data_IF_575582821072
#
_entry.id   IF_575582821072
#
_cell.length_a   1.000
_cell.length_b   1.000
_cell.length_c   1.000
_cell.angle_alpha   90.00
_cell.angle_beta   90.00
_cell.angle_gamma   90.00
#
_symmetry.space_group_name_H-M   'P 1'
#
loop_
_entity.id
_entity.type
_entity.pdbx_description
1 polymer ?
#
# COMPACT_ATOMS: atom_id res chain seq x y z
N UNK A 1 8.38 -57.27 5.25
CA UNK A 1 7.63 -57.51 3.52
C UNK A 1 6.26 -57.94 3.46
N UNK A 2 5.87 -56.75 3.55
CA UNK A 2 4.29 -56.54 3.12
C UNK A 2 3.99 -55.80 2.12
N UNK A 3 3.69 -55.85 0.53
CA UNK A 3 3.23 -55.40 -0.26
C UNK A 3 1.86 -54.42 -0.26
N UNK A 4 1.87 -53.20 -0.44
CA UNK A 4 0.57 -52.83 0.08
C UNK A 4 -0.10 -52.38 -1.69
N UNK A 5 -0.98 -53.05 -2.39
CA UNK A 5 -1.25 -52.58 -3.81
C UNK A 5 -1.90 -51.38 -4.12
N UNK A 6 -1.10 -50.95 -5.08
CA UNK A 6 -2.17 -49.54 -5.63
C UNK A 6 -3.64 -49.96 -6.63
N UNK A 7 -4.26 -49.29 -6.19
CA UNK A 7 -5.81 -49.22 -6.89
C UNK A 7 -5.98 -47.89 -7.45
N UNK A 8 -5.93 -48.36 -9.00
CA UNK A 8 -6.05 -47.33 -10.13
C UNK A 8 -7.85 -46.91 -10.09
N UNK A 9 -7.90 -45.81 -10.05
CA UNK A 9 -8.96 -44.85 -10.65
C UNK A 9 -8.94 -44.71 -12.05
N UNK A 10 -10.28 -44.86 -13.01
CA UNK A 10 -10.50 -44.54 -14.20
C UNK A 10 -10.66 -43.10 -15.03
N UNK A 11 -9.58 -42.90 -15.69
CA UNK A 11 -10.09 -41.77 -16.36
C UNK A 11 -11.47 -41.68 -17.37
N UNK A 12 -12.34 -40.24 -16.69
CA UNK A 12 -13.27 -40.32 -17.58
C UNK A 12 -13.00 -39.16 -18.73
N UNK A 13 -13.09 -39.72 -19.76
CA UNK A 13 -12.44 -38.24 -21.05
C UNK A 13 -14.15 -37.86 -21.30
N UNK A 14 -14.23 -36.23 -21.15
CA UNK A 14 -15.19 -35.45 -21.68
C UNK A 14 -14.91 -35.29 -22.75
N UNK A 15 -15.62 -35.46 -23.93
CA UNK A 15 -15.40 -34.71 -25.35
C UNK A 15 -16.13 -33.10 -24.62
N UNK A 16 -15.00 -32.26 -25.67
CA UNK A 16 -16.06 -31.11 -25.38
C UNK A 16 -16.20 -31.02 -27.00
N UNK A 17 -17.44 -30.53 -27.70
CA UNK A 17 -18.12 -30.48 -28.81
C UNK A 17 -17.76 -29.20 -29.01
N UNK A 18 -17.13 -28.27 -30.36
CA UNK A 18 -16.49 -26.75 -30.55
C UNK A 18 -18.17 -26.37 -31.20
N UNK A 19 -18.29 -25.03 -30.95
CA UNK A 19 -19.32 -24.30 -31.26
C UNK A 19 -18.35 -23.13 -31.60
N UNK A 20 -18.00 -22.50 -32.65
CA UNK A 20 -18.03 -21.19 -33.36
C UNK A 20 -18.85 -20.32 -33.29
N UNK A 21 -18.67 -19.03 -32.90
CA UNK A 21 -19.78 -18.30 -33.45
C UNK A 21 -18.88 -16.90 -33.32
N UNK A 22 -18.16 -16.26 -33.62
CA UNK A 22 -18.27 -14.83 -34.23
C UNK A 22 -19.52 -13.94 -33.98
N UNK A 23 -19.72 -12.83 -32.89
CA UNK A 23 -20.71 -11.84 -33.06
C UNK A 23 -20.00 -10.65 -32.55
N UNK A 24 -19.88 -9.86 -32.89
CA UNK A 24 -19.51 -8.27 -32.29
C UNK A 24 -21.24 -8.17 -32.57
N UNK A 25 -21.48 -7.68 -30.95
CA UNK A 25 -22.64 -6.91 -31.30
C UNK A 25 -22.15 -5.52 -29.96
N UNK A 26 -22.48 -4.11 -30.98
CA UNK A 26 -22.75 -2.94 -30.63
C UNK A 26 -23.93 -2.88 -29.87
N UNK A 27 -23.99 -2.44 -28.47
CA UNK A 27 -25.27 -2.21 -27.70
C UNK A 27 -25.19 -0.68 -27.48
N UNK A 28 -25.83 -0.52 -28.91
CA UNK A 28 -27.21 0.98 -28.48
C UNK A 28 -28.71 0.21 -28.06
N UNK A 29 -28.60 0.58 -26.89
CA UNK A 29 -30.26 0.25 -26.25
C UNK A 29 -30.62 1.33 -26.38
N UNK A 30 -31.62 1.57 -27.45
CA UNK A 30 -33.13 2.01 -27.03
C UNK A 30 -34.09 1.95 -25.96
N UNK A 31 -33.96 2.39 -24.91
CA UNK A 31 -35.11 2.41 -23.96
C UNK A 31 -35.96 3.62 -24.26
N UNK A 32 -37.90 3.38 -24.31
CA UNK A 32 -38.53 4.06 -24.72
C UNK A 32 -38.93 4.88 -23.91
N UNK A 33 -38.98 6.20 -23.26
CA UNK A 33 -39.57 7.40 -22.70
C UNK A 33 -40.80 7.28 -22.77
N UNK A 34 -41.92 6.46 -21.50
CA UNK A 34 -42.99 7.12 -21.86
C UNK A 34 -43.30 8.10 -20.63
N UNK A 35 -43.42 9.19 -20.00
CA UNK A 35 -43.80 10.24 -19.12
C UNK A 35 -43.19 11.33 -18.89
N UNK A 36 -44.18 11.91 -18.95
CA UNK A 36 -43.42 13.88 -18.90
C UNK A 36 -43.52 14.53 -17.61
N UNK A 37 -42.49 15.06 -17.00
CA UNK A 37 -41.80 15.66 -15.85
C UNK A 37 -40.81 16.05 -15.75
N UNK A 38 -40.98 17.60 -16.04
CA UNK A 38 -39.69 18.68 -15.98
C UNK A 38 -38.42 17.85 -14.87
N UNK A 39 -37.63 17.48 -16.28
CA UNK A 39 -36.41 16.55 -15.75
C UNK A 39 -35.26 17.99 -15.77
N UNK A 40 -34.85 18.63 -15.44
CA UNK A 40 -33.23 19.50 -15.09
C UNK A 40 -32.15 18.21 -15.67
N UNK A 41 -31.35 18.59 -16.58
CA UNK A 41 -30.44 17.67 -17.24
C UNK A 41 -29.56 17.67 -16.08
N UNK A 42 -29.31 16.89 -15.37
CA UNK A 42 -27.98 17.01 -14.82
C UNK A 42 -27.34 17.00 -15.82
N UNK A 43 -26.12 18.01 -16.23
CA UNK A 43 -25.05 18.05 -16.64
C UNK A 43 -23.77 16.77 -16.14
N UNK A 44 -23.86 16.02 -16.68
CA UNK A 44 -22.24 15.13 -15.99
C UNK A 44 -21.44 16.26 -16.06
N UNK A 45 -20.87 16.65 -14.84
CA UNK A 45 -19.79 17.59 -15.13
C UNK A 45 -18.90 16.94 -15.14
N UNK A 46 -18.18 17.61 -16.61
CA UNK A 46 -16.84 16.51 -17.13
C UNK A 46 -16.04 17.09 -16.23
N UNK A 47 -15.31 16.24 -14.75
CA UNK A 47 -14.53 15.80 -14.40
C UNK A 47 -13.77 16.77 -14.90
N UNK A 48 -12.80 17.81 -14.25
CA UNK A 48 -12.16 18.27 -15.01
C UNK A 48 -10.01 17.80 -14.86
N UNK A 49 -10.04 17.71 -16.26
CA UNK A 49 -8.61 17.20 -16.81
C UNK A 49 -7.62 17.45 -16.02
N UNK A 50 -6.62 16.49 -15.18
CA UNK A 50 -5.69 17.52 -14.24
C UNK A 50 -4.59 17.40 -15.80
N UNK A 51 -3.62 18.72 -15.35
CA UNK A 51 -2.32 18.23 -16.51
C UNK A 51 -1.20 17.64 -15.69
N UNK A 52 -1.16 16.41 -15.74
CA UNK A 52 -0.43 15.60 -15.16
C UNK A 52 1.42 16.04 -16.09
N UNK A 53 1.31 17.16 -17.05
CA UNK A 53 2.55 17.14 -17.60
C UNK A 53 2.67 18.12 -16.79
N UNK A 54 2.34 19.46 -16.00
CA UNK A 54 2.30 20.57 -15.37
C UNK A 54 3.04 19.80 -13.49
N UNK A 55 2.12 19.09 -13.12
CA UNK A 55 2.47 18.31 -12.27
C UNK A 55 4.23 17.69 -12.04
N UNK A 56 3.98 16.65 -13.13
CA UNK A 56 5.57 16.06 -13.14
C UNK A 56 6.84 17.21 -12.59
N UNK A 57 6.37 18.18 -14.23
CA UNK A 57 7.20 19.60 -13.88
C UNK A 57 7.44 19.96 -12.42
N UNK A 58 6.38 20.52 -12.14
CA UNK A 58 6.45 20.71 -11.04
C UNK A 58 6.92 19.99 -10.00
N UNK A 59 6.70 18.78 -10.06
CA UNK A 59 7.39 17.87 -8.80
C UNK A 59 8.92 17.59 -9.56
N UNK A 60 9.37 17.62 -10.19
CA UNK A 60 11.12 17.60 -10.83
C UNK A 60 11.75 18.69 -10.65
N UNK A 61 11.04 20.00 -10.78
CA UNK A 61 11.70 21.25 -10.28
C UNK A 61 12.18 21.30 -8.34
N UNK A 62 10.81 20.62 -8.03
CA UNK A 62 11.04 20.42 -6.29
C UNK A 62 12.35 19.62 -5.81
N UNK A 63 12.42 18.92 -6.44
CA UNK A 63 13.74 17.67 -6.29
C UNK A 63 14.98 17.68 -7.29
N UNK A 64 15.00 18.32 -8.05
CA UNK A 64 15.76 19.02 -8.87
C UNK A 64 17.32 19.12 -8.05
N UNK A 65 18.54 18.73 -8.34
CA UNK A 65 19.77 19.67 -6.97
C UNK A 65 19.57 18.81 -5.83
N UNK A 66 18.60 17.53 -5.64
CA UNK A 66 18.08 17.46 -4.11
C UNK A 66 19.80 16.30 -4.24
N UNK A 67 19.80 16.21 -2.82
CA UNK A 67 21.51 15.12 -2.62
C UNK A 67 21.13 13.82 -2.20
N UNK A 68 20.25 12.83 -3.08
CA UNK A 68 19.84 11.69 -3.15
C UNK A 68 18.59 11.26 -4.08
N UNK A 69 18.22 10.57 -4.45
CA UNK A 69 17.32 9.83 -4.83
C UNK A 69 15.85 9.98 -4.42
N UNK A 70 14.78 10.71 -5.15
CA UNK A 70 13.64 11.00 -4.89
C UNK A 70 12.85 10.31 -6.42
N UNK A 71 11.51 9.17 -5.89
CA UNK A 71 10.77 9.27 -6.43
C UNK A 71 9.35 9.01 -6.01
N UNK A 72 8.69 9.06 -6.95
CA UNK A 72 7.13 9.41 -7.41
C UNK A 72 6.33 9.47 -7.75
N UNK A 73 5.33 8.58 -7.10
CA UNK A 73 3.85 8.17 -8.24
C UNK A 73 2.61 8.83 -7.61
N UNK A 74 1.91 8.93 -8.62
CA UNK A 74 0.85 10.20 -7.91
C UNK A 74 -0.47 8.70 -8.90
N UNK A 75 -1.55 8.66 -8.41
CA UNK A 75 -2.70 7.90 -9.64
C UNK A 75 -4.13 8.94 -8.90
N UNK A 76 -4.52 9.32 -9.76
CA UNK A 76 -5.75 10.46 -9.41
C UNK A 76 -6.82 9.64 -10.01
N UNK A 77 -8.27 10.13 -8.94
CA UNK A 77 -9.47 9.55 -9.40
C UNK A 77 -9.19 7.93 -10.38
N UNK A 78 -8.50 7.50 -9.75
CA UNK A 78 -7.46 5.91 -10.75
C UNK A 78 -7.33 5.92 -12.21
N UNK A 79 -7.43 7.60 -12.65
CA UNK A 79 -7.48 7.40 -14.19
C UNK A 79 -5.79 7.95 -14.28
N UNK A 80 -5.72 9.63 -13.87
CA UNK A 80 -4.52 10.10 -14.44
C UNK A 80 -3.31 9.74 -13.64
N UNK A 81 -2.48 9.09 -14.24
CA UNK A 81 -0.82 9.08 -13.31
C UNK A 81 0.25 9.94 -13.83
N UNK A 82 0.94 10.03 -12.79
CA UNK A 82 2.46 11.06 -12.55
C UNK A 82 2.82 10.70 -11.85
N UNK A 83 4.26 10.51 -13.17
CA UNK A 83 5.34 9.56 -12.36
C UNK A 83 6.96 10.40 -12.36
N UNK A 84 7.78 10.42 -11.19
CA UNK A 84 8.91 10.74 -11.66
C UNK A 84 9.91 9.96 -10.95
N UNK A 85 11.44 9.45 -11.72
CA UNK A 85 11.78 8.87 -11.06
C UNK A 85 11.55 7.35 -10.85
N UNK A 86 10.13 7.19 -11.55
CA UNK A 86 9.80 5.79 -11.29
C UNK A 86 11.01 4.48 -11.37
N UNK A 87 11.82 4.15 -10.79
CA UNK A 87 13.00 3.03 -10.82
C UNK A 87 12.32 1.58 -10.01
N UNK A 88 13.09 0.89 -10.29
CA UNK A 88 12.72 -0.61 -8.84
C UNK A 88 13.63 -0.82 -7.72
N UNK A 89 14.22 0.07 -7.50
CA UNK A 89 15.19 0.21 -6.47
C UNK A 89 14.85 1.12 -5.17
N UNK A 90 13.98 1.32 -4.91
CA UNK A 90 13.31 1.96 -3.88
C UNK A 90 13.27 1.08 -2.33
N UNK A 91 14.39 1.50 -1.15
CA UNK A 91 14.19 0.90 -0.14
C UNK A 91 12.65 1.16 0.62
N UNK A 92 12.27 0.20 0.81
CA UNK A 92 10.57 0.07 1.23
C UNK A 92 10.60 0.37 2.58
N UNK A 93 11.48 0.09 3.85
CA UNK A 93 11.87 0.26 5.00
C UNK A 93 9.87 -0.41 5.25
N UNK A 94 9.79 0.11 6.81
CA UNK A 94 8.28 -0.41 6.89
C UNK A 94 6.99 0.25 6.36
N UNK A 95 7.23 0.24 4.81
CA UNK A 95 6.48 0.22 4.17
C UNK A 95 5.42 -1.02 3.17
N UNK A 96 6.59 -2.13 3.30
CA UNK A 96 6.48 -3.54 3.37
C UNK A 96 5.94 -4.09 4.05
N UNK A 97 5.26 -3.81 5.58
CA UNK A 97 4.43 -3.88 6.49
C UNK A 97 2.79 -3.83 5.95
N UNK A 98 2.98 -3.15 4.92
CA UNK A 98 1.15 -2.81 3.73
C UNK A 98 1.14 -4.42 3.28
N UNK A 99 2.26 -4.98 2.16
CA UNK A 99 1.71 -6.14 1.63
C UNK A 99 2.09 -6.99 2.95
N UNK A 100 2.21 -7.70 3.74
CA UNK A 100 2.19 -8.66 4.70
C UNK A 100 0.84 -8.30 5.05
N UNK A 101 0.39 -7.16 6.02
CA UNK A 101 -0.65 -7.33 6.40
C UNK A 101 -1.85 -7.84 4.79
N UNK A 102 -1.83 -7.32 4.03
CA UNK A 102 -2.77 -7.93 2.84
C UNK A 102 -2.46 -9.25 2.75
N UNK A 103 -1.06 -10.15 2.56
CA UNK A 103 -0.67 -11.38 2.63
C UNK A 103 -1.49 -12.39 3.73
N UNK A 104 -1.43 -11.48 5.07
CA UNK A 104 -1.52 -12.52 6.43
C UNK A 104 -3.55 -12.37 6.13
N UNK A 105 -4.32 -11.43 5.82
CA UNK A 105 -5.63 -10.95 5.14
C UNK A 105 -6.21 -12.01 4.68
N UNK A 106 -5.44 -12.03 3.52
CA UNK A 106 -5.88 -12.88 2.39
C UNK A 106 -5.18 -14.55 2.93
N UNK A 107 -4.52 -14.66 2.88
CA UNK A 107 -4.33 -16.26 4.12
C UNK A 107 -5.49 -16.66 5.20
N UNK A 108 -5.74 -15.56 5.56
CA UNK A 108 -6.78 -15.71 7.05
C UNK A 108 -8.38 -15.77 5.67
N UNK A 109 -9.03 -15.31 4.71
CA UNK A 109 -9.63 -15.52 3.96
C UNK A 109 -9.55 -16.96 3.66
N UNK A 110 -8.83 -17.12 2.63
CA UNK A 110 -8.52 -18.99 2.32
C UNK A 110 -9.04 -19.31 2.98
N UNK A 111 -8.24 -19.55 4.43
CA UNK A 111 -8.55 -20.72 5.75
C UNK A 111 -10.10 -19.71 6.15
N UNK A 112 -11.20 -19.39 5.94
CA UNK A 112 -11.67 -18.88 6.97
C UNK A 112 -12.15 -18.77 8.40
N UNK A 113 -10.27 -18.08 8.77
CA UNK A 113 -9.87 -17.52 9.78
C UNK A 113 -10.37 -15.99 10.57
N UNK A 114 -11.03 -15.57 11.55
CA UNK A 114 -11.17 -14.55 11.64
C UNK A 114 -10.03 -13.44 12.38
N UNK A 115 -10.09 -12.35 12.21
CA UNK A 115 -8.61 -11.17 12.86
C UNK A 115 -8.89 -11.14 14.14
N UNK A 116 -9.92 -11.76 15.05
CA UNK A 116 -9.82 -12.12 16.38
C UNK A 116 -9.21 -13.09 16.52
N UNK A 117 -8.74 -14.33 15.98
CA UNK A 117 -8.13 -15.37 16.58
C UNK A 117 -6.57 -14.70 17.15
N UNK A 118 -7.02 -15.38 18.38
CA UNK A 118 -5.68 -15.02 18.94
C UNK A 118 -4.06 -15.92 19.34
N UNK A 119 -3.20 -15.04 18.81
CA UNK A 119 -2.11 -15.52 19.10
C UNK A 119 -1.29 -15.56 20.27
N UNK A 120 -0.86 -16.67 20.92
CA UNK A 120 -0.02 -16.77 21.86
C UNK A 120 1.41 -16.87 21.72
N UNK A 121 2.38 -16.04 22.85
CA UNK A 121 3.40 -15.63 22.75
C UNK A 121 4.53 -14.99 23.93
N UNK A 122 5.56 -15.70 24.53
CA UNK A 122 6.24 -14.48 25.38
C UNK A 122 6.92 -13.73 25.14
N UNK A 123 7.12 -13.13 26.31
CA UNK A 123 8.08 -11.48 26.10
C UNK A 123 9.17 -12.05 25.22
N UNK A 124 10.14 -13.00 26.11
CA UNK A 124 11.11 -13.68 25.51
C UNK A 124 11.84 -14.01 24.35
N UNK A 125 10.21 -14.38 23.40
CA UNK A 125 10.60 -14.11 21.84
C UNK A 125 10.62 -13.14 20.79
N UNK A 126 10.70 -11.81 21.77
CA UNK A 126 10.41 -10.80 21.08
C UNK A 126 12.17 -9.87 21.19
N UNK A 127 12.67 -9.46 20.83
CA UNK A 127 13.72 -8.68 20.54
C UNK A 127 13.25 -7.39 21.35
N UNK A 128 13.74 -7.08 21.97
CA UNK A 128 13.79 -5.92 23.10
C UNK A 128 14.45 -4.41 22.42
N UNK A 129 15.51 -4.74 21.49
CA UNK A 129 16.14 -3.97 21.08
C UNK A 129 15.38 -2.88 19.86
N UNK A 130 14.48 -3.36 19.65
CA UNK A 130 13.57 -2.58 18.40
C UNK A 130 12.90 -1.77 18.30
N UNK A 131 12.45 -1.01 17.38
CA UNK A 131 11.44 -0.21 17.36
C UNK A 131 10.30 -1.11 17.53
N UNK A 132 9.69 -1.01 18.92
CA UNK A 132 8.31 -2.04 19.24
C UNK A 132 7.54 -1.37 20.38
N UNK A 133 6.12 -0.19 19.92
CA UNK A 133 5.34 0.13 21.00
C UNK A 133 4.81 -0.93 21.84
N UNK A 134 4.46 -1.91 21.11
CA UNK A 134 3.71 -3.09 22.26
C UNK A 134 4.32 -3.57 23.01
N UNK A 135 5.76 -4.27 22.51
CA UNK A 135 6.54 -4.39 23.64
C UNK A 135 6.84 -3.28 24.71
N UNK A 136 6.79 -1.87 24.38
CA UNK A 136 6.91 -0.59 25.71
C UNK A 136 5.20 -0.67 26.23
N UNK A 137 3.82 -0.81 25.56
CA UNK A 137 2.73 -0.61 26.30
C UNK A 137 2.56 -2.07 27.27
N UNK A 138 2.80 -3.16 27.27
CA UNK A 138 2.35 -4.36 27.71
C UNK A 138 3.74 -4.65 28.14
N UNK A 139 3.59 -4.88 29.30
CA UNK A 139 4.46 -5.45 30.64
C UNK A 139 4.31 -6.96 30.64
N UNK A 140 3.82 -8.06 30.30
CA UNK A 140 3.01 -9.34 30.27
C UNK A 140 4.47 -9.76 30.17
N UNK A 141 4.69 -10.90 30.84
CA UNK A 141 5.39 -12.53 30.36
C UNK A 141 5.29 -13.30 29.68
N UNK A 142 4.01 -13.26 29.07
CA UNK A 142 3.39 -14.27 28.44
C UNK A 142 1.88 -13.23 27.68
N UNK A 143 1.94 -13.29 26.15
CA UNK A 143 0.89 -12.24 25.41
C UNK A 143 -0.45 -12.94 24.70
N UNK A 144 -1.37 -12.90 25.14
CA UNK A 144 -2.42 -13.12 24.30
C UNK A 144 -3.15 -12.40 23.43
N UNK A 145 -3.07 -11.73 22.23
CA UNK A 145 -3.85 -11.08 21.32
C UNK A 145 -3.94 -11.55 20.20
N UNK A 146 -5.27 -11.03 19.72
CA UNK A 146 -5.50 -11.34 18.95
C UNK A 146 -4.78 -10.38 17.44
N UNK A 147 -4.91 -11.05 16.49
CA UNK A 147 -4.10 -10.81 15.12
C UNK A 147 -4.79 -9.49 15.28
N UNK A 148 -5.79 -9.11 14.80
CA UNK A 148 -6.08 -7.42 14.58
C UNK A 148 -5.17 -7.06 15.50
N UNK A 149 -5.31 -7.06 16.68
CA UNK A 149 -4.55 -5.86 17.36
C UNK A 149 -2.69 -6.18 16.79
N UNK A 150 -1.95 -7.23 16.49
CA UNK A 150 -0.86 -7.40 15.93
C UNK A 150 -0.73 -6.51 14.43
N UNK A 151 -1.95 -6.51 13.62
CA UNK A 151 -1.96 -5.67 12.47
C UNK A 151 -1.81 -3.91 12.62
N UNK A 152 -2.89 -3.60 13.47
CA UNK A 152 -2.91 -2.40 13.94
C UNK A 152 -1.58 -1.81 14.94
N UNK A 153 -0.43 -2.58 15.05
CA UNK A 153 0.59 -2.30 15.84
C UNK A 153 1.38 -2.03 14.77
N UNK A 154 1.23 -3.05 13.61
CA UNK A 154 2.42 -3.12 12.77
C UNK A 154 2.06 -1.94 11.66
N UNK A 155 0.44 -1.66 11.21
CA UNK A 155 0.28 -0.42 10.28
C UNK A 155 0.14 0.39 11.13
N UNK A 156 -0.27 1.03 11.86
CA UNK A 156 -0.81 2.27 12.63
C UNK A 156 0.84 2.58 13.34
N UNK A 157 1.59 1.88 13.95
CA UNK A 157 2.41 2.67 14.64
C UNK A 157 3.82 1.69 14.16
N UNK A 158 4.04 1.06 13.03
CA UNK A 158 5.03 0.75 12.68
C UNK A 158 5.97 -0.38 13.34
N UNK A 159 5.05 -1.48 14.62
CA UNK A 159 5.96 -2.21 15.42
C UNK A 159 6.54 -3.16 14.59
N UNK A 160 7.77 -3.34 14.74
CA UNK A 160 8.78 -4.51 14.54
C UNK A 160 8.48 -5.93 14.74
N UNK A 161 8.34 -6.33 15.79
CA UNK A 161 8.20 -7.54 16.55
C UNK A 161 6.90 -7.84 16.67
N UNK A 162 5.55 -7.15 16.17
CA UNK A 162 4.53 -7.46 15.60
C UNK A 162 4.62 -7.89 13.83
N UNK A 163 4.72 -6.82 13.60
CA UNK A 163 5.43 -7.81 12.08
C UNK A 163 6.46 -9.32 12.07
N UNK A 164 7.45 -9.53 12.64
CA UNK A 164 8.21 -10.59 12.65
C UNK A 164 7.54 -11.90 13.13
N UNK A 165 6.68 -11.54 14.20
CA UNK A 165 5.72 -12.40 15.05
C UNK A 165 4.26 -13.15 13.46
N UNK A 166 4.14 -11.90 12.79
CA UNK A 166 3.21 -12.53 11.79
C UNK A 166 4.10 -13.13 10.73
N UNK A 167 5.67 -12.71 10.46
CA UNK A 167 6.00 -13.92 9.57
C UNK A 167 6.76 -15.26 10.09
N UNK A 168 6.74 -15.41 11.10
CA UNK A 168 6.98 -16.44 12.20
C UNK A 168 5.57 -17.58 12.06
N UNK A 169 4.68 -17.16 12.34
CA UNK A 169 3.29 -17.84 12.63
C UNK A 169 2.34 -17.79 11.84
N UNK A 170 1.59 -16.78 10.47
CA UNK A 170 0.94 -16.67 9.94
C UNK A 170 1.43 -16.85 8.28
N UNK A 171 2.04 -16.02 8.10
CA UNK A 171 2.34 -15.82 6.60
C UNK A 171 3.76 -15.97 6.45
N UNK A 172 4.95 -16.62 5.76
CA UNK A 172 6.13 -16.58 5.31
C UNK A 172 6.43 -15.09 4.40
N UNK A 173 7.34 -14.55 4.28
CA UNK A 173 8.30 -13.42 3.68
C UNK A 173 7.75 -14.17 1.85
N UNK A 174 8.09 -15.39 1.40
CA UNK A 174 7.77 -15.76 0.32
C UNK A 174 6.80 -15.80 0.21
N UNK A 175 5.77 -16.24 0.79
CA UNK A 175 4.18 -16.35 0.46
C UNK A 175 3.79 -14.67 0.18
N UNK A 176 3.88 -13.69 1.21
CA UNK A 176 4.06 -12.55 1.06
C UNK A 176 4.31 -11.72 -0.69
N UNK A 177 5.43 -12.43 -0.84
CA UNK A 177 6.31 -11.69 -2.06
C UNK A 177 5.39 -12.11 -3.49
N UNK A 178 4.84 -13.73 -3.27
CA UNK A 178 4.01 -14.53 -4.17
C UNK A 178 2.80 -14.13 -4.41
N UNK A 179 2.62 -13.79 -3.26
CA UNK A 179 1.06 -13.05 -3.28
C UNK A 179 0.78 -11.67 -4.10
N UNK A 180 2.21 -11.15 -4.02
CA UNK A 180 1.80 -9.43 -4.35
C UNK A 180 1.98 -9.54 -5.78
N UNK A 181 3.12 -10.25 -6.26
CA UNK A 181 2.97 -10.98 -7.60
C UNK A 181 2.21 -10.60 -8.09
N UNK A 182 0.85 -11.40 -7.70
CA UNK A 182 -0.43 -11.77 -8.33
C UNK A 182 -1.15 -10.51 -8.78
N UNK A 183 -0.93 -9.18 -7.39
CA UNK A 183 -1.46 -7.92 -7.79
C UNK A 183 -1.01 -6.61 -7.98
N UNK A 184 0.46 -7.00 -8.29
CA UNK A 184 1.47 -5.76 -9.35
C UNK A 184 2.11 -6.36 -10.16
N UNK A 185 2.76 -5.82 -11.40
CA UNK A 185 3.84 -6.42 -11.74
C UNK A 185 4.84 -6.88 -11.11
N UNK A 186 5.46 -7.84 -11.41
CA UNK A 186 6.73 -8.48 -10.46
C UNK A 186 8.18 -7.60 -10.65
N UNK A 187 8.06 -7.28 -11.96
CA UNK A 187 9.15 -6.35 -12.36
C UNK A 187 9.31 -5.31 -11.18
N UNK A 188 8.03 -3.99 -10.98
CA UNK A 188 8.19 -3.45 -9.98
C UNK A 188 8.71 -3.70 -8.18
N UNK A 189 8.58 -4.65 -7.76
CA UNK A 189 9.05 -4.78 -6.53
C UNK A 189 9.69 -6.07 -5.85
N UNK A 190 10.19 -6.20 -4.73
CA UNK A 190 10.76 -7.24 -4.14
C UNK A 190 10.73 -7.38 -2.55
N UNK A 191 9.96 -8.59 -1.92
CA UNK A 191 10.22 -8.82 -0.47
C UNK A 191 10.89 -9.89 -0.28
N UNK A 192 12.29 -9.62 0.48
CA UNK A 192 12.81 -10.68 1.02
C UNK A 192 13.45 -10.25 2.01
N UNK A 193 12.85 -9.75 3.25
CA UNK A 193 13.53 -9.73 4.54
C UNK A 193 12.61 -9.56 5.84
N UNK A 194 12.70 -9.96 6.46
CA UNK A 194 11.94 -9.45 7.63
C UNK A 194 12.66 -8.20 8.31
N UNK A 195 11.90 -7.11 9.52
CA UNK A 195 12.63 -6.55 10.22
C UNK A 195 14.02 -7.37 11.06
N UNK A 196 13.59 -8.27 11.64
CA UNK A 196 14.77 -8.78 12.22
C UNK A 196 16.48 -9.34 11.31
N UNK A 197 15.93 -9.34 10.20
CA UNK A 197 16.75 -9.95 8.90
C UNK A 197 17.54 -8.46 8.25
N UNK A 198 16.95 -7.34 8.52
CA UNK A 198 17.07 -5.85 7.74
C UNK A 198 17.96 -5.10 9.54
N UNK A 199 17.57 -5.58 10.58
CA UNK A 199 18.16 -5.14 11.53
C UNK A 199 19.42 -5.73 12.23
N UNK A 200 19.39 -7.36 11.64
CA UNK A 200 20.58 -7.89 11.73
C UNK A 200 21.60 -7.20 10.51
N UNK A 201 21.93 -7.42 9.18
CA UNK A 201 22.66 -6.59 8.51
C UNK A 201 21.67 -5.13 7.67
N UNK A 202 22.14 -3.89 7.77
CA UNK A 202 21.49 -2.66 7.58
C UNK A 202 21.38 -3.15 5.78
N UNK A 203 22.28 -3.52 4.80
CA UNK A 203 22.21 -3.52 3.92
C UNK A 203 20.92 -4.84 3.02
N UNK A 204 21.06 -5.39 3.97
CA UNK A 204 19.50 -6.06 3.25
C UNK A 204 18.63 -5.40 3.57
N UNK A 205 18.39 -3.88 3.77
CA UNK A 205 16.92 -3.37 4.11
C UNK A 205 16.88 -3.05 2.46
N UNK A 206 17.80 -2.93 1.47
CA UNK A 206 17.60 -2.97 0.00
C UNK A 206 17.42 -3.46 -0.77
N UNK A 207 16.93 -4.59 -0.06
CA UNK A 207 16.37 -6.01 -1.18
C UNK A 207 14.89 -5.95 -0.77
N UNK A 208 14.49 -5.44 0.07
CA UNK A 208 12.98 -4.97 0.06
C UNK A 208 12.51 -3.47 -0.50
N UNK A 209 12.58 -4.06 -2.12
CA UNK A 209 12.44 -2.38 -2.96
C UNK A 209 10.99 -2.67 -3.54
N UNK A 210 11.16 -1.04 -4.27
CA UNK A 210 9.64 -1.15 -5.37
C UNK A 210 10.24 -0.08 -6.00
N UNK A 211 9.39 0.04 -7.11
CA UNK A 211 9.38 1.31 -7.78
C UNK A 211 8.14 2.62 -7.31
N UNK A 212 8.06 3.14 -7.10
CA UNK A 212 6.92 4.48 -6.82
C UNK A 212 5.84 4.31 -7.14
N UNK A 213 5.40 3.75 -8.59
CA UNK A 213 4.39 2.97 -9.32
C UNK A 213 4.00 1.77 -8.85
N UNK A 214 4.87 0.99 -8.80
CA UNK A 214 4.72 -0.13 -7.92
C UNK A 214 3.78 -0.59 -6.48
N UNK A 215 4.45 0.77 -5.49
CA UNK A 215 3.66 0.63 -4.30
C UNK A 215 2.35 1.44 -5.14
N UNK A 216 2.21 2.46 -5.66
CA UNK A 216 1.08 3.26 -5.82
C UNK A 216 -0.36 2.56 -6.14
N UNK A 217 0.53 1.64 -6.99
CA UNK A 217 -0.83 0.70 -7.76
C UNK A 217 -1.07 -0.69 -6.04
N UNK A 218 -0.16 -0.57 -5.91
CA UNK A 218 -0.95 -1.63 -4.75
C UNK A 218 -1.95 -0.86 -3.96
N UNK A 219 -1.55 0.28 -3.59
CA UNK A 219 -2.58 0.71 -2.13
C UNK A 219 -3.48 1.33 -3.45
N UNK A 220 -3.50 1.79 -4.43
CA UNK A 220 -4.77 1.90 -5.07
C UNK A 220 -5.61 1.04 -5.27
N UNK A 221 -5.09 -0.49 -5.52
CA UNK A 221 -5.93 -2.00 -5.30
C UNK A 221 -6.60 -2.08 -4.41
N UNK A 222 -5.57 -1.70 -3.33
CA UNK A 222 -6.18 -1.92 -1.97
C UNK A 222 -7.68 -1.23 -1.49
N UNK A 223 -7.85 0.58 -2.02
CA UNK A 223 -8.50 0.88 -2.16
C UNK A 223 -9.75 0.77 -3.19
N UNK A 224 -9.38 0.67 -3.74
CA UNK A 224 -10.84 0.25 -4.74
C UNK A 224 -10.85 -0.46 -6.11
N UNK A 225 -10.27 -1.85 -5.66
CA UNK A 225 -10.54 -3.02 -6.06
C UNK A 225 -10.99 -4.45 -4.97
N UNK A 226 -11.73 -5.28 -4.94
CA UNK A 226 -11.27 -5.86 -4.27
C UNK A 226 -10.85 -7.47 -4.34
N UNK A 227 -9.75 -7.09 -3.64
CA UNK A 227 -8.30 -8.26 -3.37
C UNK A 227 -8.53 -8.91 -2.34
N UNK A 228 -9.56 -8.40 -1.35
CA UNK A 228 -9.83 -9.03 -0.07
C UNK A 228 -11.17 -9.26 0.17
N UNK A 229 -11.63 -10.49 0.77
CA UNK A 229 -12.98 -9.92 1.54
C UNK A 229 -13.48 -8.55 2.33
N UNK A 230 -14.22 -8.11 1.95
CA UNK A 230 -15.04 -7.02 1.94
C UNK A 230 -14.72 -6.37 3.81
N UNK A 231 -14.64 -7.36 4.90
CA UNK A 231 -14.56 -7.38 6.35
C UNK A 231 -12.98 -6.79 6.82
N UNK A 232 -12.00 -7.83 5.69
CA UNK A 232 -10.30 -7.58 5.97
C UNK A 232 -10.27 -6.56 5.23
N UNK A 233 -10.48 -6.41 3.85
CA UNK A 233 -9.89 -5.30 3.48
C UNK A 233 -10.30 -3.87 4.11
N UNK A 234 -11.70 -3.39 4.36
CA UNK A 234 -11.85 -2.18 5.28
C UNK A 234 -11.10 -2.40 6.93
N UNK A 235 -10.98 -3.36 7.16
CA UNK A 235 -10.15 -4.06 8.26
C UNK A 235 -8.94 -2.99 8.15
N UNK A 236 -8.33 -3.19 6.83
CA UNK A 236 -6.46 -2.75 6.79
C UNK A 236 -6.95 -1.15 6.69
N UNK A 237 -7.76 -0.87 5.21
CA UNK A 237 -8.26 0.21 5.22
C UNK A 237 -8.44 1.27 6.38
N UNK A 238 -9.34 1.08 7.08
CA UNK A 238 -9.41 1.85 8.56
C UNK A 238 -7.85 1.73 9.55
N UNK A 239 -7.47 0.84 9.54
CA UNK A 239 -6.31 1.01 10.12
C UNK A 239 -5.31 1.82 9.73
N UNK A 240 -4.74 1.92 8.53
CA UNK A 240 -4.26 2.82 7.66
C UNK A 240 -4.42 4.45 7.64
N UNK A 241 -6.05 4.15 8.16
CA UNK A 241 -6.17 5.83 8.16
C UNK A 241 -5.64 6.54 9.77
N UNK A 242 -5.96 5.22 10.44
CA UNK A 242 -5.04 5.11 12.36
C UNK A 242 -3.59 5.40 12.00
N UNK A 243 -2.82 5.60 10.70
CA UNK A 243 -1.42 5.42 11.06
C UNK A 243 -0.65 6.90 12.31
N UNK A 244 -0.30 6.64 12.91
CA UNK A 244 0.30 7.70 13.98
C UNK A 244 1.86 7.96 13.55
N UNK A 245 2.54 7.63 12.64
CA UNK A 245 3.98 7.77 12.07
C UNK A 245 3.82 9.12 10.94
N UNK A 246 4.76 10.10 10.84
CA UNK A 246 5.19 10.78 9.35
C UNK A 246 3.86 11.33 9.27
N UNK A 247 2.88 12.57 10.34
CA UNK A 247 2.64 13.56 10.45
C UNK A 247 3.32 14.63 9.86
N UNK A 248 4.63 14.48 9.48
CA UNK A 248 5.46 15.38 9.22
C UNK A 248 5.97 15.12 6.94
N UNK A 249 5.13 14.71 6.67
CA UNK A 249 5.37 13.88 5.46
C UNK A 249 4.69 14.20 4.69
N UNK A 250 3.78 13.60 3.64
CA UNK A 250 2.85 13.35 3.00
C UNK A 250 1.59 14.25 3.43
N UNK A 251 1.42 13.77 5.19
CA UNK A 251 0.04 14.26 5.42
C UNK A 251 0.37 15.79 5.95
N UNK A 252 1.38 16.16 6.13
CA UNK A 252 1.99 17.46 6.40
C UNK A 252 0.93 18.92 6.53
N UNK A 253 0.88 19.00 4.53
CA UNK A 253 0.23 20.14 4.09
C UNK A 253 -1.11 20.06 4.17
N UNK A 254 -2.19 18.75 4.45
CA UNK A 254 -3.01 18.28 4.53
C UNK A 254 -3.98 18.39 6.06
N UNK A 255 -2.68 18.48 7.05
CA UNK A 255 -3.38 17.82 8.32
C UNK A 255 -4.22 19.62 8.68
N UNK A 256 -5.18 19.17 9.33
CA UNK A 256 -6.55 20.69 9.62
C UNK A 256 -7.28 21.31 8.38
N UNK A 257 -7.28 20.65 7.35
CA UNK A 257 -7.96 21.08 6.08
C UNK A 257 -9.44 19.92 6.38
N UNK A 258 -10.34 20.58 6.47
CA UNK A 258 -11.98 19.79 6.88
C UNK A 258 -11.83 19.01 6.01
N UNK A 259 -12.77 17.57 6.38
CA UNK A 259 -12.98 16.65 5.57
C UNK A 259 -12.33 15.82 4.49
N UNK A 260 -10.85 15.77 4.73
CA UNK A 260 -9.84 15.14 4.43
C UNK A 260 -9.34 13.80 5.51
N UNK A 261 -9.47 12.73 4.44
CA UNK A 261 -9.15 11.42 5.18
C UNK A 261 -7.65 11.14 4.50
N UNK A 262 -6.78 10.63 5.18
CA UNK A 262 -5.35 9.92 4.92
C UNK A 262 -5.23 8.69 5.71
N UNK A 263 -5.22 7.80 4.39
CA UNK A 263 -4.79 6.79 5.06
C UNK A 263 -3.11 6.01 4.19
N UNK A 264 -2.55 5.92 5.26
CA UNK A 264 -0.68 6.05 4.82
C UNK A 264 0.02 4.72 5.82
N UNK A 265 1.25 4.63 4.89
CA UNK A 265 1.90 3.96 5.70
C UNK A 265 3.50 4.34 5.48
N UNK A 266 4.28 4.60 6.53
CA UNK A 266 5.24 5.09 5.92
C UNK A 266 6.52 4.12 6.67
N UNK A 267 7.88 4.45 6.39
CA UNK A 267 9.18 3.78 6.33
C UNK A 267 10.12 4.79 6.56
N UNK A 268 11.12 4.41 7.81
CA UNK A 268 12.22 5.37 8.03
C UNK A 268 13.44 4.59 7.62
N UNK A 269 14.55 5.10 7.30
CA UNK A 269 16.24 3.81 7.05
C UNK A 269 16.68 4.37 8.41
N UNK A 270 17.45 4.35 8.41
CA UNK A 270 18.78 4.88 9.43
C UNK A 270 20.15 5.49 8.88
N UNK A 271 20.55 6.68 9.01
CA UNK A 271 21.92 7.19 9.14
C UNK A 271 22.79 6.43 8.88
N UNK A 272 23.28 6.22 8.13
CA UNK A 272 24.88 5.57 7.72
C UNK A 272 26.27 5.78 8.14
N UNK A 273 27.29 5.30 8.55
CA UNK A 273 28.27 5.94 8.86
C UNK A 273 28.91 7.07 7.82
N UNK A 274 28.50 7.55 6.54
CA UNK A 274 29.11 8.43 5.66
C UNK A 274 28.18 9.49 5.95
N UNK A 275 26.85 9.63 7.00
CA UNK A 275 26.04 10.94 7.21
C UNK A 275 24.54 10.44 6.18
N UNK A 276 24.57 9.27 5.24
CA UNK A 276 23.17 9.37 3.97
C UNK A 276 22.04 8.75 5.28
N UNK A 277 21.35 9.34 4.53
CA UNK A 277 19.59 8.72 5.32
C UNK A 277 19.63 8.00 4.12
N UNK A 278 19.51 6.65 4.42
CA UNK A 278 19.33 5.28 3.62
C UNK A 278 18.03 4.91 2.87
N UNK A 279 16.52 5.76 3.63
CA UNK A 279 15.42 5.63 2.68
C UNK A 279 15.11 6.69 3.70
N UNK A 280 13.50 7.41 3.18
CA UNK A 280 12.69 7.86 3.66
C UNK A 280 11.30 7.47 3.32
N UNK A 281 10.21 6.76 3.36
CA UNK A 281 9.30 6.52 2.33
C UNK A 281 7.89 7.13 3.20
N UNK A 282 6.90 6.86 2.08
CA UNK A 282 5.67 7.09 2.50
C UNK A 282 4.48 6.64 1.52
N UNK A 283 3.72 6.13 1.36
CA UNK A 283 2.72 5.72 1.03
C UNK A 283 1.36 5.75 1.27
N UNK A 284 0.27 6.90 0.35
CA UNK A 284 -1.11 7.21 1.05
C UNK A 284 -2.11 7.22 -0.21
N UNK A 285 -3.03 6.62 0.35
CA UNK A 285 -4.84 7.14 -0.34
C UNK A 285 -5.34 8.41 0.38
N UNK A 286 -5.64 9.04 -0.45
CA UNK A 286 -6.07 10.30 0.36
C UNK A 286 -7.55 10.45 -0.33
N UNK A 287 -8.55 10.89 0.26
CA UNK A 287 -10.01 11.25 -0.09
C UNK A 287 -10.27 13.08 0.50
N UNK A 288 -10.86 13.03 -0.43
CA UNK A 288 -11.19 14.87 -0.20
C UNK A 288 -12.74 15.01 -0.18
N UNK A 289 -13.44 15.83 0.26
CA UNK A 289 -14.78 16.06 0.88
C UNK A 289 -15.39 16.10 -0.73
N UNK A 290 -14.81 16.52 -1.73
CA UNK A 290 -15.94 16.23 -2.67
C UNK A 290 -15.95 14.48 -3.12
N UNK A 291 -15.27 13.95 -2.69
CA UNK A 291 -15.09 12.48 -2.91
C UNK A 291 -14.13 11.76 -4.21
N UNK A 292 -13.55 13.17 -4.67
CA UNK A 292 -12.10 13.03 -5.04
C UNK A 292 -11.45 12.25 -4.69
N UNK A 293 -10.33 11.14 -5.10
CA UNK A 293 -9.50 10.46 -4.38
C UNK A 293 -8.23 10.33 -5.07
N UNK A 294 -6.68 9.95 -4.14
CA UNK A 294 -5.75 10.31 -5.23
C UNK A 294 -4.98 9.16 -4.56
N UNK A 295 -3.69 8.48 -4.77
CA UNK A 295 -2.99 7.83 -4.13
C UNK A 295 -1.37 8.68 -4.27
N UNK A 296 -0.32 8.73 -3.37
CA UNK A 296 0.07 9.39 -3.43
C UNK A 296 1.56 8.62 -2.81
N UNK A 297 2.37 8.51 -3.45
CA UNK A 297 3.67 7.77 -3.28
C UNK A 297 5.00 8.44 -3.23
N UNK A 298 5.47 8.78 -2.55
CA UNK A 298 7.44 9.19 -2.43
C UNK A 298 8.42 8.67 -1.24
N UNK A 299 8.84 7.73 -2.06
CA UNK A 299 10.36 7.60 -1.72
C UNK A 299 11.00 7.56 -2.06
N UNK A 300 12.21 7.99 -1.01
CA UNK A 300 13.79 9.15 -0.70
C UNK A 300 14.67 7.67 -0.76
N UNK A 301 15.64 8.29 -1.39
CA UNK A 301 16.78 6.55 -1.15
C UNK A 301 18.21 7.53 -1.03
N UNK A 302 18.67 7.42 -0.16
CA UNK A 302 20.64 7.65 -0.30
C UNK A 302 20.78 8.72 -0.28
N UNK A 303 19.84 9.50 0.96
CA UNK A 303 19.72 11.12 0.70
C UNK A 303 21.21 11.78 1.78
N UNK A 304 21.79 12.56 1.06
CA UNK A 304 22.52 13.10 2.16
C UNK A 304 22.27 14.52 2.76
N UNK A 305 21.46 14.15 4.03
CA UNK A 305 20.89 14.77 4.49
C UNK A 305 20.38 14.66 5.73
N UNK A 306 19.05 14.88 6.21
CA UNK A 306 18.34 14.74 7.33
C UNK A 306 16.65 14.25 7.06
N UNK A 307 16.11 13.47 8.46
CA UNK A 307 15.00 12.73 8.29
C UNK A 307 13.81 14.95 7.77
N UNK A 308 14.54 15.99 8.92
CA UNK A 308 13.33 16.76 8.22
C UNK A 308 13.68 17.45 7.01
N UNK A 309 14.83 17.53 6.48
CA UNK A 309 14.79 18.32 5.34
C UNK A 309 14.15 17.03 4.22
N UNK A 310 13.69 15.62 4.69
CA UNK A 310 13.20 14.50 3.53
C UNK A 310 11.98 15.00 3.92
N UNK A 311 11.11 14.76 4.98
CA UNK A 311 10.24 15.18 5.37
C UNK A 311 9.24 16.76 4.58
N UNK A 312 10.44 17.31 4.76
CA UNK A 312 10.07 19.04 4.09
C UNK A 312 9.71 19.08 2.63
N UNK A 313 10.85 18.04 1.66
CA UNK A 313 10.81 18.26 0.74
C UNK A 313 9.29 16.99 0.36
N UNK A 314 9.09 15.94 1.00
CA UNK A 314 7.76 15.03 0.87
C UNK A 314 6.28 16.28 1.03
N UNK A 315 6.62 16.75 2.11
CA UNK A 315 5.30 17.89 2.44
C UNK A 315 5.18 18.54 1.15
N UNK A 316 6.45 19.61 0.70
CA UNK A 316 5.95 20.05 -0.66
C UNK A 316 5.65 19.63 -1.84
N UNK A 317 6.32 18.44 -1.95
CA UNK A 317 5.31 17.32 -3.50
C UNK A 317 3.91 17.06 -2.93
N UNK A 318 3.50 16.60 -1.68
CA UNK A 318 2.19 16.37 -1.35
C UNK A 318 1.44 18.14 -1.48
N UNK A 319 1.83 18.70 -1.53
CA UNK A 319 0.94 20.18 -1.43
C UNK A 319 0.79 20.79 -3.07
N UNK A 320 1.79 20.37 -3.70
CA UNK A 320 1.97 20.45 -5.28
C UNK A 320 0.96 19.74 -5.75
N UNK A 321 0.34 17.92 -5.36
CA UNK A 321 -0.19 17.16 -5.86
C UNK A 321 -1.67 18.23 -5.56
N UNK A 322 -1.67 18.13 -4.17
CA UNK A 322 -3.24 18.18 -3.60
C UNK A 322 -3.50 19.77 -4.68
N UNK A 323 -2.58 20.94 -4.50
CA UNK A 323 -3.18 21.98 -5.34
C UNK A 323 -3.65 21.74 -6.48
N UNK A 324 -2.47 20.96 -7.36
CA UNK A 324 -3.26 20.54 -8.38
C UNK A 324 -4.37 20.34 -9.16
N UNK A 325 -4.75 19.21 -8.29
CA UNK A 325 -6.24 18.56 -7.81
C UNK A 325 -7.54 19.45 -7.61
N UNK A 326 -7.22 20.67 -6.57
CA UNK A 326 -8.30 21.55 -6.25
C UNK A 326 -8.12 22.32 -7.18
N UNK A 327 -7.18 23.16 -7.97
CA UNK A 327 -7.11 24.77 -8.85
C UNK A 327 -8.17 23.97 -9.85
N UNK A 328 -8.43 23.19 -10.14
CA UNK A 328 -9.22 22.74 -11.29
C UNK A 328 -10.69 22.90 -11.46
N UNK A 329 -11.13 23.19 -9.82
CA UNK A 329 -12.41 22.75 -9.67
C UNK A 329 -13.16 23.98 -9.89
N UNK A 330 -14.39 23.99 -10.23
CA UNK A 330 -15.37 25.27 -10.07
C UNK A 330 -15.59 25.44 -8.77
N UNK A 331 -15.38 26.52 -8.43
CA UNK A 331 -15.67 26.78 -6.78
C UNK A 331 -17.06 26.92 -6.69
N UNK A 332 -17.59 26.32 -5.84
CA UNK A 332 -19.27 25.88 -6.10
C UNK A 332 -19.40 27.29 -4.79
#
# INVERSE_FOLDING_TARGET
MKLLKIIGIPMLAVCVLGMTGCSSMNNTGKGALIGGGNGAAIGAATAATIDTAAVRDSISAIISGMPGEIGVAAIIDSRDTVTVNDIDKYALMSVFKMHQAIAVCHSFDLKGIPLDTILEFDRTSLNPDTWSPMLKEHQDAHFRMPVSELLRYTLMQSDNNASNLMFDRLVSVAETDSLIATLIPRNCFRITERESDMQSDHAKSYNNHSSPSGVARLVERLFTDSILSTEKQEFICETMRGCHTGADRIAAPLAGKDGITIAHKTGSGYINETGILTAYTDAAYITLPDGTSYTLVILVKDFAGNEKQASDIMARISDTVYRAITRNKPNN
#
